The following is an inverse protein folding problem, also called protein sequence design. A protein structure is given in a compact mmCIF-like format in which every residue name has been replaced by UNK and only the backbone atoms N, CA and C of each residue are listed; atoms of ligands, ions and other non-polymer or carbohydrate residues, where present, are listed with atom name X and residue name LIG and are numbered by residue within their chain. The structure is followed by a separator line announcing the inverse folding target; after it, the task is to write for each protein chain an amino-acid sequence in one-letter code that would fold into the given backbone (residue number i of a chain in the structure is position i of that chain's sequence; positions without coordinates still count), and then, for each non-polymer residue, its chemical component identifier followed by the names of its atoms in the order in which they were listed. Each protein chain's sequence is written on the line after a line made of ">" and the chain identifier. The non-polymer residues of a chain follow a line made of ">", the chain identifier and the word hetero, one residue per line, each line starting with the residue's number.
data_IF_675625804092
#
_entry.id   IF_675625804092
#
_cell.length_a   1.000
_cell.length_b   1.000
_cell.length_c   1.000
_cell.angle_alpha   90.00
_cell.angle_beta   90.00
_cell.angle_gamma   90.00
#
_symmetry.space_group_name_H-M   'P 1'
#
loop_
_entity.id
_entity.type
_entity.pdbx_description
1 polymer ?
#
# COMPACT_ATOMS: atom_id res chain seq x y z
N UNK A 1 -17.57 -5.51 2.93
CA UNK A 1 -16.99 -3.78 1.94
C UNK A 1 -16.01 -4.22 1.22
N UNK A 2 -16.24 -4.45 -0.25
CA UNK A 2 -15.40 -4.78 -1.44
C UNK A 2 -15.31 -3.32 -2.36
N UNK A 3 -14.19 -2.17 -1.55
CA UNK A 3 -14.24 -0.85 -2.17
C UNK A 3 -12.84 -1.43 -3.54
N UNK A 4 -13.33 -0.69 -4.23
CA UNK A 4 -12.39 -0.75 -5.86
C UNK A 4 -10.47 -0.01 -5.43
N UNK A 5 -11.03 0.56 -4.04
CA UNK A 5 -9.56 1.49 -4.00
C UNK A 5 -8.92 1.04 -2.81
N UNK A 6 -9.27 0.29 -1.95
CA UNK A 6 -8.69 -0.36 -0.99
C UNK A 6 -8.35 -1.80 -1.19
N UNK A 7 -7.32 -2.11 -1.47
CA UNK A 7 -6.64 -3.72 -1.39
C UNK A 7 -5.81 -4.25 -0.20
N UNK A 8 -5.92 -4.89 0.48
CA UNK A 8 -5.03 -5.24 1.14
C UNK A 8 -3.65 -6.12 0.84
N UNK A 9 -2.60 -5.90 1.94
CA UNK A 9 -1.23 -6.62 1.08
C UNK A 9 -1.48 -7.88 0.76
N UNK A 10 -2.60 -8.57 1.47
CA UNK A 10 -2.73 -9.83 1.62
C UNK A 10 -3.38 -10.19 -0.15
N UNK A 11 -4.70 -9.64 -0.16
CA UNK A 11 -5.28 -9.52 -1.77
C UNK A 11 -4.81 -8.90 -2.71
N UNK A 12 -3.25 -8.29 -2.44
CA UNK A 12 -2.43 -7.81 -3.45
C UNK A 12 -1.67 -9.18 -3.93
N UNK A 13 -1.07 -9.97 -2.99
CA UNK A 13 0.17 -11.05 -3.26
C UNK A 13 -0.87 -12.02 -4.15
N UNK A 14 -1.95 -12.69 -3.46
CA UNK A 14 -2.69 -13.45 -4.11
C UNK A 14 -2.92 -13.01 -5.08
N UNK A 15 -2.99 -11.71 -6.15
CA UNK A 15 -2.86 -11.63 -7.58
C UNK A 15 -1.77 -11.89 -7.91
N UNK A 16 -0.48 -11.74 -7.38
CA UNK A 16 0.97 -11.53 -7.78
C UNK A 16 1.56 -12.25 -7.60
N UNK A 17 1.19 -13.71 -8.03
CA UNK A 17 2.60 -14.38 -7.41
C UNK A 17 3.93 -14.43 -8.09
N UNK A 18 3.94 -13.72 -9.03
CA UNK A 18 5.52 -13.18 -8.94
C UNK A 18 6.23 -12.46 -8.34
N UNK A 19 6.00 -12.18 -7.15
CA UNK A 19 6.05 -11.39 -6.18
C UNK A 19 7.12 -12.54 -4.97
N UNK A 20 8.41 -12.23 -4.98
CA UNK A 20 8.92 -13.05 -4.34
C UNK A 20 9.08 -12.43 -2.88
N UNK A 21 9.30 -13.40 -1.65
CA UNK A 21 8.90 -13.42 -0.67
C UNK A 21 9.29 -11.74 0.53
N UNK A 22 10.92 -12.08 -0.45
CA UNK A 22 12.23 -10.84 0.10
C UNK A 22 11.49 -9.73 -0.66
N UNK A 23 10.89 -9.55 -1.98
CA UNK A 23 10.14 -8.59 -2.59
C UNK A 23 9.28 -7.75 -2.11
N UNK A 24 8.10 -8.68 -1.56
CA UNK A 24 6.96 -8.62 -0.74
C UNK A 24 7.62 -8.11 0.84
N UNK A 25 8.49 -8.39 1.16
CA UNK A 25 9.27 -7.28 2.53
C UNK A 25 9.71 -6.34 2.42
N UNK A 26 10.02 -5.32 1.35
CA UNK A 26 10.82 -4.59 0.86
C UNK A 26 9.69 -3.45 0.57
N UNK A 27 8.56 -4.24 -0.41
CA UNK A 27 7.69 -3.45 -0.39
C UNK A 27 6.76 -2.84 0.55
N UNK A 28 6.36 -3.84 1.51
CA UNK A 28 5.68 -3.75 2.46
C UNK A 28 6.65 -2.04 3.02
N UNK A 29 7.09 -2.11 3.78
CA UNK A 29 7.48 -0.38 4.20
C UNK A 29 6.96 0.23 3.29
N UNK A 30 7.55 0.28 2.09
CA UNK A 30 7.37 1.63 0.87
C UNK A 30 5.84 1.68 1.20
N UNK A 31 5.37 1.06 0.81
CA UNK A 31 3.26 1.26 0.68
C UNK A 31 3.07 2.28 1.54
N UNK A 32 3.70 1.50 3.00
CA UNK A 32 3.20 2.67 4.15
C UNK A 32 3.40 4.04 4.33
N UNK A 33 4.69 3.80 3.64
CA UNK A 33 5.75 5.00 3.35
C UNK A 33 4.45 6.24 2.46
N UNK A 34 4.33 5.48 1.42
CA UNK A 34 3.36 5.89 0.35
C UNK A 34 2.16 6.40 1.12
N UNK A 35 1.33 5.95 1.82
CA UNK A 35 0.64 6.01 2.43
C UNK A 35 0.12 7.34 3.35
N UNK A 36 1.66 7.22 4.05
CA UNK A 36 1.44 8.41 4.85
C UNK A 36 2.20 9.66 4.80
N UNK A 37 2.92 9.55 3.12
CA UNK A 37 2.98 10.85 2.47
C UNK A 37 1.97 11.40 1.96
N UNK A 38 0.82 10.10 1.31
CA UNK A 38 -0.37 10.96 0.74
C UNK A 38 -0.92 11.78 2.15
N UNK A 39 -1.24 10.69 3.19
CA UNK A 39 -2.00 11.18 4.13
C UNK A 39 -1.63 12.74 4.66
N UNK A 40 -0.46 12.89 4.91
CA UNK A 40 0.82 14.33 5.05
C UNK A 40 -0.18 15.06 4.19
N UNK A 41 0.34 15.10 2.84
CA UNK A 41 -0.25 16.02 1.30
C UNK A 41 -1.54 16.06 1.65
N UNK A 42 -2.32 15.65 2.28
CA UNK A 42 -3.90 15.51 2.11
C UNK A 42 -4.16 16.53 3.50
N UNK A 43 -2.95 16.03 4.73
CA UNK A 43 -3.71 17.22 5.82
C UNK A 43 -2.59 18.56 5.89
N UNK A 44 -1.95 18.58 4.86
CA UNK A 44 -1.16 19.71 4.32
C UNK A 44 -2.07 21.09 3.73
N UNK A 45 -2.87 20.58 2.65
CA UNK A 45 -3.73 21.21 1.95
C UNK A 45 -5.03 21.70 2.90
N UNK A 46 -5.43 20.94 4.30
CA UNK A 46 -6.68 21.53 5.09
C UNK A 46 -6.04 22.68 5.82
N UNK A 47 -4.57 22.70 5.77
CA UNK A 47 -4.10 24.24 6.59
C UNK A 47 -4.32 25.01 6.03
#
# INVERSE_FOLDING_TARGET
>A
MYTTYYKTWEQYLAVHPEIDEKQAKAMAPKMQGYEDMMFSFIMFLLM
#
